data_IF_563857779264
#
_entry.id   IF_563857779264
#
_cell.length_a   1.000
_cell.length_b   1.000
_cell.length_c   1.000
_cell.angle_alpha   90.00
_cell.angle_beta   90.00
_cell.angle_gamma   90.00
#
_symmetry.space_group_name_H-M   'P 1'
#
loop_
_entity.id
_entity.type
_entity.pdbx_description
1 polymer ?
#
# COMPACT_ATOMS: atom_id res chain seq x y z
N UNK A 1 -11.17 8.14 -20.53
CA UNK A 1 -11.03 9.59 -20.65
C UNK A 1 -9.99 9.55 -22.05
N UNK A 2 -9.86 10.33 -23.23
CA UNK A 2 -9.02 10.06 -24.53
C UNK A 2 -8.35 11.54 -24.43
N UNK A 3 -7.23 11.51 -24.52
CA UNK A 3 -6.15 12.76 -25.02
C UNK A 3 -5.76 12.69 -26.25
N UNK A 4 -5.67 13.45 -27.26
CA UNK A 4 -4.93 13.66 -28.08
C UNK A 4 -3.94 15.13 -28.33
N UNK A 5 -2.92 14.65 -28.66
CA UNK A 5 -1.45 15.57 -28.46
C UNK A 5 -1.63 16.35 -30.15
N UNK A 6 -1.42 17.68 -30.34
CA UNK A 6 -0.88 17.47 -31.34
C UNK A 6 0.73 17.17 -31.34
N UNK A 7 1.47 17.59 -33.04
CA UNK A 7 3.23 17.41 -32.76
C UNK A 7 3.55 18.34 -31.74
N UNK A 8 4.62 17.86 -31.03
CA UNK A 8 5.39 18.75 -30.40
C UNK A 8 6.49 19.54 -30.62
N UNK A 9 6.75 19.31 -31.82
CA UNK A 9 7.67 20.23 -32.33
C UNK A 9 7.54 20.03 -34.00
N UNK A 10 8.41 20.47 -34.94
CA UNK A 10 8.93 20.29 -36.23
C UNK A 10 9.37 19.10 -36.46
N UNK A 11 9.25 18.20 -37.96
CA UNK A 11 9.88 17.04 -38.04
C UNK A 11 11.85 16.43 -37.76
N UNK A 12 12.50 17.99 -38.35
CA UNK A 12 13.50 17.68 -37.91
C UNK A 12 13.95 17.64 -36.23
N UNK A 13 13.62 18.23 -35.73
CA UNK A 13 13.70 18.35 -34.55
C UNK A 13 13.12 17.18 -33.81
N UNK A 14 12.24 16.34 -33.93
CA UNK A 14 12.36 15.16 -33.09
C UNK A 14 13.31 14.28 -33.04
N UNK A 15 14.02 13.79 -33.07
CA UNK A 15 15.22 12.93 -33.08
C UNK A 15 15.80 13.69 -31.99
N UNK A 16 15.77 15.04 -31.56
CA UNK A 16 16.26 16.29 -30.54
C UNK A 16 15.46 16.49 -29.33
N UNK A 17 14.24 15.93 -28.91
CA UNK A 17 13.29 16.80 -28.76
C UNK A 17 13.56 16.76 -27.24
N UNK A 18 14.13 15.76 -26.61
CA UNK A 18 14.79 15.73 -24.86
C UNK A 18 15.65 17.01 -24.61
N UNK A 19 16.09 17.33 -25.81
CA UNK A 19 17.31 18.31 -25.47
C UNK A 19 16.63 19.95 -26.56
N UNK A 20 15.70 20.33 -26.61
CA UNK A 20 14.87 20.82 -26.93
C UNK A 20 14.29 22.03 -25.95
N UNK A 21 14.30 23.64 -26.62
CA UNK A 21 14.50 24.27 -25.35
C UNK A 21 12.61 24.81 -24.88
N UNK A 22 11.84 25.09 -24.13
CA UNK A 22 10.72 25.12 -24.04
C UNK A 22 9.89 25.95 -24.69
N UNK A 23 10.50 27.00 -25.38
CA UNK A 23 10.63 27.60 -26.25
C UNK A 23 10.25 26.91 -28.01
N UNK A 24 10.86 26.04 -28.34
CA UNK A 24 10.83 25.32 -29.41
C UNK A 24 9.67 24.14 -29.60
N UNK A 25 9.11 24.33 -28.95
CA UNK A 25 7.92 23.10 -28.56
C UNK A 25 6.55 24.28 -28.62
N UNK A 26 6.09 23.04 -29.48
CA UNK A 26 4.46 23.60 -29.69
C UNK A 26 3.91 24.62 -28.30
N UNK A 27 3.37 25.33 -28.02
CA UNK A 27 2.42 25.98 -27.47
C UNK A 27 0.89 25.05 -27.07
N UNK A 28 0.66 24.61 -28.31
CA UNK A 28 -0.55 23.58 -28.18
C UNK A 28 -0.39 22.75 -27.68
N UNK A 29 0.54 21.79 -27.99
CA UNK A 29 1.12 20.38 -27.48
C UNK A 29 1.33 20.85 -26.17
N UNK A 30 2.19 21.72 -25.67
CA UNK A 30 2.45 22.21 -23.85
C UNK A 30 0.93 22.65 -23.35
N UNK A 31 -0.08 23.06 -23.64
CA UNK A 31 -1.45 22.98 -23.27
C UNK A 31 -1.80 21.63 -23.21
N UNK A 32 -2.20 20.98 -24.10
CA UNK A 32 -2.43 19.30 -24.03
C UNK A 32 -1.69 18.97 -22.70
N UNK A 33 -0.70 18.77 -22.78
CA UNK A 33 0.66 18.28 -22.16
C UNK A 33 0.11 18.65 -20.31
N UNK A 34 -0.23 20.11 -20.37
CA UNK A 34 -0.56 20.40 -18.74
C UNK A 34 -1.94 20.14 -18.44
N UNK A 35 -2.63 19.85 -19.76
CA UNK A 35 -4.08 19.03 -18.71
C UNK A 35 -3.97 17.85 -18.94
N UNK A 36 -3.42 17.07 -19.44
CA UNK A 36 -3.22 15.37 -19.11
C UNK A 36 -2.10 15.88 -17.81
N UNK A 37 -0.97 16.05 -17.49
CA UNK A 37 -0.51 16.16 -16.68
C UNK A 37 -1.54 16.53 -14.64
N UNK A 38 -2.26 17.30 -15.15
CA UNK A 38 -3.03 17.97 -14.01
C UNK A 38 -4.57 16.50 -13.50
N UNK A 39 -4.44 16.33 -15.03
CA UNK A 39 -5.89 14.94 -14.77
C UNK A 39 -4.63 13.69 -14.39
N UNK A 40 -3.70 13.62 -14.84
CA UNK A 40 -2.84 11.91 -14.20
C UNK A 40 -2.26 12.50 -12.56
N UNK A 41 -2.52 13.53 -12.03
CA UNK A 41 -1.85 14.16 -11.13
C UNK A 41 -3.47 14.19 -9.97
N UNK A 42 -4.27 14.42 -10.26
CA UNK A 42 -5.35 15.19 -9.37
C UNK A 42 -6.59 14.54 -9.63
N UNK A 43 -6.93 13.87 -10.91
CA UNK A 43 -7.89 13.53 -11.21
C UNK A 43 -8.03 11.71 -11.03
N UNK A 44 -6.82 11.35 -11.48
CA UNK A 44 -6.74 9.82 -11.57
C UNK A 44 -6.82 9.05 -10.02
N UNK A 45 -7.55 7.76 -9.80
CA UNK A 45 -8.01 7.17 -8.92
C UNK A 45 -6.75 6.68 -8.35
N UNK A 46 -6.68 6.64 -6.98
CA UNK A 46 -5.74 5.36 -6.50
C UNK A 46 -5.72 4.18 -7.05
N UNK A 47 -4.72 3.63 -7.08
CA UNK A 47 -4.57 2.02 -7.24
C UNK A 47 -5.48 1.27 -6.75
N UNK A 48 -6.56 0.66 -6.92
CA UNK A 48 -7.28 -0.41 -5.58
C UNK A 48 -7.04 -1.80 -5.92
N UNK A 49 -6.68 -2.50 -4.81
CA UNK A 49 -7.04 -3.71 -4.75
C UNK A 49 -8.77 -4.35 -4.95
N UNK A 50 -8.34 -5.34 -5.60
CA UNK A 50 -10.10 -6.05 -4.88
C UNK A 50 -10.24 -5.79 -4.00
N UNK A 51 -11.68 -5.85 -3.79
CA UNK A 51 -12.29 -5.27 -2.41
C UNK A 51 -12.04 -4.07 -1.91
N UNK A 52 -11.26 -3.05 -2.81
CA UNK A 52 -11.29 -1.59 -2.23
C UNK A 52 -10.88 -1.05 -1.53
N UNK A 53 -9.39 -2.30 -0.95
CA UNK A 53 -8.01 -1.44 -0.07
C UNK A 53 -7.12 -1.18 -1.37
N UNK A 54 -6.80 0.12 -0.90
CA UNK A 54 -5.52 1.16 -1.38
C UNK A 54 -4.17 0.12 -1.42
N UNK A 55 -3.55 0.07 -3.06
CA UNK A 55 -2.17 -0.09 -2.77
C UNK A 55 -1.17 0.50 -2.13
N UNK A 56 -0.81 0.52 -1.17
CA UNK A 56 0.30 0.72 -0.65
C UNK A 56 1.64 0.30 -1.28
N UNK A 57 3.02 1.16 -1.06
CA UNK A 57 4.10 0.49 -1.54
C UNK A 57 4.50 -0.88 -1.27
N UNK A 58 3.87 -1.58 -0.24
CA UNK A 58 4.56 -2.58 0.40
C UNK A 58 3.65 -3.46 -0.19
N UNK A 59 2.30 -3.33 -0.87
CA UNK A 59 1.41 -4.79 -1.42
C UNK A 59 1.87 -4.07 -3.10
N UNK A 60 2.31 -3.51 -3.25
CA UNK A 60 2.73 -3.24 -5.10
C UNK A 60 3.78 -4.23 -4.89
N UNK A 61 4.67 -4.47 -4.15
CA UNK A 61 6.30 -5.10 -3.89
C UNK A 61 5.76 -6.35 -4.10
N UNK A 62 5.05 -6.71 -3.41
CA UNK A 62 4.06 -8.26 -3.42
C UNK A 62 3.92 -9.01 -4.80
N UNK A 63 2.73 -7.88 -4.91
CA UNK A 63 2.01 -7.80 -6.38
C UNK A 63 2.89 -8.04 -7.37
N UNK A 64 4.06 -7.24 -7.95
CA UNK A 64 4.84 -6.86 -8.56
C UNK A 64 6.04 -8.61 -8.54
N UNK A 65 6.11 -8.74 -7.24
CA UNK A 65 6.97 -10.16 -7.22
C UNK A 65 6.16 -11.56 -7.43
N UNK A 66 5.10 -11.48 -7.22
CA UNK A 66 4.31 -12.80 -7.00
C UNK A 66 3.78 -12.65 -8.43
N UNK A 67 3.55 -12.03 -9.62
CA UNK A 67 3.61 -11.67 -10.94
C UNK A 67 4.78 -12.04 -11.74
N UNK A 68 5.82 -11.57 -11.30
CA UNK A 68 6.95 -11.97 -11.87
C UNK A 68 7.48 -13.24 -11.81
N UNK A 69 7.42 -13.73 -10.37
CA UNK A 69 7.49 -15.34 -9.96
C UNK A 69 6.77 -16.40 -10.79
N UNK A 70 4.97 -15.68 -11.05
CA UNK A 70 4.62 -16.55 -11.38
C UNK A 70 4.45 -16.77 -13.39
N UNK A 71 4.87 -15.55 -14.09
CA UNK A 71 5.57 -15.48 -15.15
C UNK A 71 6.58 -16.34 -15.56
N UNK A 72 7.61 -16.06 -14.32
CA UNK A 72 9.09 -16.74 -14.65
C UNK A 72 8.95 -18.37 -14.86
N UNK A 73 7.43 -19.03 -14.17
CA UNK A 73 7.46 -20.15 -13.73
C UNK A 73 6.66 -20.87 -15.01
N UNK A 74 6.73 -20.04 -16.11
CA UNK A 74 5.85 -20.19 -17.45
C UNK A 74 4.10 -20.54 -16.73
N UNK A 75 3.53 -20.06 -15.57
CA UNK A 75 2.18 -19.89 -15.47
C UNK A 75 1.72 -18.55 -15.81
N UNK A 76 -0.06 -18.71 -15.31
CA UNK A 76 -0.85 -17.49 -16.02
C UNK A 76 -1.09 -16.78 -14.29
N UNK A 77 -0.61 -15.35 -14.16
CA UNK A 77 -0.97 -14.75 -13.13
C UNK A 77 -2.16 -14.75 -13.41
N UNK A 78 -2.52 -14.57 -11.49
CA UNK A 78 -4.25 -14.37 -11.11
C UNK A 78 -4.28 -13.55 -10.57
N UNK A 79 -5.14 -12.23 -10.42
CA UNK A 79 -5.34 -10.97 -9.33
C UNK A 79 -5.40 -11.67 -8.31
N UNK A 80 -6.88 -12.47 -8.20
CA UNK A 80 -7.75 -13.42 -7.30
C UNK A 80 -6.37 -13.97 -6.43
N UNK A 81 -5.60 -14.95 -6.99
CA UNK A 81 -4.35 -15.43 -6.15
C UNK A 81 -3.17 -14.60 -5.42
N UNK A 82 -2.93 -13.44 -6.07
CA UNK A 82 -2.18 -12.75 -5.80
C UNK A 82 -2.41 -11.89 -4.52
N UNK A 83 -3.90 -11.61 -4.43
CA UNK A 83 -4.63 -10.91 -3.64
C UNK A 83 -4.61 -12.05 -2.40
N UNK A 84 -4.83 -12.99 -2.24
CA UNK A 84 -4.85 -14.04 -1.13
C UNK A 84 -3.47 -14.18 -0.90
N UNK A 85 -2.11 -14.57 -1.38
CA UNK A 85 -0.68 -14.26 -1.34
C UNK A 85 -0.27 -13.20 -0.54
N UNK A 86 -0.88 -12.34 -0.73
CA UNK A 86 -0.88 -10.90 -0.13
C UNK A 86 -1.37 -10.99 1.16
N UNK A 87 -2.64 -11.36 1.41
CA UNK A 87 -3.18 -11.19 2.56
C UNK A 87 -2.87 -11.67 3.78
N UNK A 88 -2.09 -13.02 3.54
CA UNK A 88 -1.31 -13.77 4.42
C UNK A 88 0.05 -13.46 4.87
N UNK A 89 0.59 -12.64 3.97
CA UNK A 89 1.66 -11.77 4.20
C UNK A 89 1.45 -10.53 5.14
N UNK A 90 0.84 -9.80 4.67
CA UNK A 90 0.42 -8.57 5.54
C UNK A 90 -0.52 -9.10 6.97
N UNK A 91 -1.10 -9.94 7.20
CA UNK A 91 -1.80 -10.43 8.13
C UNK A 91 -0.82 -11.18 9.08
N UNK A 92 0.11 -11.89 8.59
CA UNK A 92 1.30 -12.62 9.37
C UNK A 92 2.48 -11.20 9.82
N UNK A 93 2.29 -10.43 8.91
CA UNK A 93 2.99 -9.06 9.50
C UNK A 93 2.08 -8.39 10.84
N UNK A 94 0.96 -8.16 10.16
CA UNK A 94 0.37 -7.27 11.69
C UNK A 94 -0.15 -7.98 12.79
N UNK A 95 -0.22 -9.27 12.99
CA UNK A 95 -0.10 -9.94 14.14
C UNK A 95 1.48 -9.46 14.79
N UNK A 96 2.51 -9.11 14.17
CA UNK A 96 3.78 -9.34 14.98
C UNK A 96 3.70 -7.35 15.59
N UNK A 97 3.09 -6.75 14.21
CA UNK A 97 2.88 -5.35 14.80
C UNK A 97 1.68 -5.51 16.26
N UNK A 98 1.08 -5.96 16.46
CA UNK A 98 -0.27 -5.92 17.50
C UNK A 98 0.91 -6.73 18.71
N UNK A 99 1.04 -7.29 18.51
CA UNK A 99 1.74 -9.04 19.56
C UNK A 99 2.94 -7.37 20.13
N UNK A 100 4.21 -6.69 19.17
CA UNK A 100 4.81 -5.89 20.12
C UNK A 100 4.17 -4.58 20.59
N UNK A 101 3.40 -3.92 20.12
CA UNK A 101 2.27 -3.07 20.55
C UNK A 101 1.96 -3.46 22.31
N UNK A 102 1.40 -4.86 22.34
CA UNK A 102 0.95 -5.63 23.50
C UNK A 102 2.53 -5.57 24.72
N UNK A 103 2.93 -6.40 24.08
CA UNK A 103 4.54 -6.92 24.98
C UNK A 103 5.24 -5.25 24.74
N UNK A 104 5.63 -4.47 24.43
CA UNK A 104 6.09 -2.86 25.02
C UNK A 104 5.53 -2.76 25.76
N UNK A 105 3.82 -2.74 26.15
CA UNK A 105 3.51 -1.60 26.57
C UNK A 105 3.39 -2.29 27.96
N UNK A 106 3.12 -3.93 28.15
CA UNK A 106 3.68 -4.85 29.38
C UNK A 106 5.07 -4.60 30.21
N UNK A 107 5.91 -4.72 29.54
CA UNK A 107 7.21 -4.22 29.86
C UNK A 107 7.29 -3.09 30.46
N UNK A 108 6.94 -1.66 29.66
CA UNK A 108 7.16 -0.89 30.07
C UNK A 108 6.13 -0.39 31.57
N UNK A 109 4.83 -0.98 32.04
CA UNK A 109 4.00 -1.32 32.69
C UNK A 109 5.46 -2.37 34.44
N UNK A 110 6.26 -3.23 34.01
CA UNK A 110 6.85 -3.82 34.81
C UNK A 110 7.73 -2.67 35.53
N UNK A 111 8.15 -1.27 35.27
CA UNK A 111 8.62 0.12 35.95
C UNK A 111 7.72 0.31 36.86
N UNK A 112 6.65 0.16 36.96
CA UNK A 112 5.47 0.19 38.05
C UNK A 112 5.58 -0.86 39.20
N UNK A 113 6.09 -1.64 39.33
CA UNK A 113 5.49 -2.73 40.26
C UNK A 113 6.31 -2.30 41.63
N UNK A 114 5.92 -2.72 42.72
CA UNK A 114 4.66 -3.69 42.49
C UNK A 114 3.02 -2.84 42.72
N UNK A 115 2.11 -3.51 41.96
CA UNK A 115 0.91 -3.08 41.66
C UNK A 115 -0.24 -3.99 41.98
N UNK A 116 -1.53 -3.60 42.37
CA UNK A 116 -2.25 -4.87 42.61
C UNK A 116 -2.95 -4.89 41.35
N UNK A 117 -3.71 -5.82 41.40
CA UNK A 117 -4.06 -7.34 40.65
C UNK A 117 -4.98 -6.30 39.66
N UNK A 118 -6.02 -5.54 40.01
CA UNK A 118 -7.04 -4.81 39.40
C UNK A 118 -6.22 -3.71 38.60
N UNK A 119 -4.96 -3.38 38.99
CA UNK A 119 -4.20 -2.17 38.32
C UNK A 119 -3.89 -2.45 36.73
N UNK A 120 -3.17 -4.03 37.39
CA UNK A 120 -2.08 -4.88 36.00
C UNK A 120 -3.48 -5.18 35.06
N UNK A 121 -4.94 -5.88 35.21
CA UNK A 121 -5.76 -6.42 34.66
C UNK A 121 -6.19 -5.20 33.95
N UNK A 122 -6.55 -3.85 34.87
CA UNK A 122 -6.77 -2.48 33.43
C UNK A 122 -5.82 -1.91 32.24
N UNK A 123 -4.96 -2.40 33.06
CA UNK A 123 -3.82 -1.94 32.19
C UNK A 123 -3.33 -3.54 30.92
N UNK A 124 -3.54 -4.54 31.04
CA UNK A 124 -3.87 -5.58 30.07
C UNK A 124 -5.16 -5.45 29.27
N UNK A 125 -6.28 -4.93 29.83
CA UNK A 125 -7.20 -4.65 28.32
C UNK A 125 -6.94 -3.12 27.75
N UNK A 126 -6.31 -2.24 28.59
CA UNK A 126 -6.01 -1.32 27.48
C UNK A 126 -5.20 -1.77 26.41
N UNK A 127 -4.08 -2.24 27.14
CA UNK A 127 -2.64 -2.53 25.90
C UNK A 127 -3.28 -3.79 24.96
N UNK A 128 -3.98 -4.82 25.14
CA UNK A 128 -5.12 -5.82 24.30
C UNK A 128 -5.52 -5.05 23.20
N UNK A 129 -6.48 -4.09 24.03
CA UNK A 129 -7.70 -3.24 22.63
C UNK A 129 -6.47 -2.31 21.86
N UNK A 130 -5.47 -1.78 22.06
CA UNK A 130 -4.19 -0.69 21.29
C UNK A 130 -3.74 -1.68 20.58
N UNK A 131 -3.22 -3.22 21.13
CA UNK A 131 -3.04 -3.89 20.08
C UNK A 131 -3.56 -4.55 18.99
N UNK A 132 -4.84 -4.87 19.48
CA UNK A 132 -5.91 -5.24 17.95
C UNK A 132 -5.97 -3.79 16.99
N UNK A 133 -6.41 -2.87 17.72
CA UNK A 133 -6.12 -1.80 16.90
C UNK A 133 -4.99 -1.22 15.98
N UNK A 134 -4.34 -1.64 16.64
CA UNK A 134 -2.81 -2.29 15.66
C UNK A 134 -2.75 -2.97 14.79
N UNK A 135 -3.42 -4.02 14.83
CA UNK A 135 -3.38 -5.56 13.88
C UNK A 135 -4.49 -4.77 13.12
N UNK A 136 -5.87 -4.41 13.23
CA UNK A 136 -6.80 -3.94 12.00
C UNK A 136 -6.49 -2.94 11.22
N UNK A 137 -5.25 -1.96 11.91
CA UNK A 137 -5.26 -0.92 10.56
C UNK A 137 -3.96 -1.79 9.83
N UNK A 138 -3.14 -2.62 9.99
CA UNK A 138 -2.63 -3.38 8.71
C UNK A 138 -2.81 -4.42 8.41
N UNK A 139 -4.04 -5.18 8.76
CA UNK A 139 -4.16 -6.32 8.43
C UNK A 139 -5.27 -5.97 7.16
N UNK A 140 -5.39 -7.18 6.34
CA UNK A 140 -6.52 -7.12 5.11
C UNK A 140 -6.58 -9.01 4.68
N UNK A 141 -7.97 -8.56 4.55
CA UNK A 141 -8.75 -10.03 4.05
C UNK A 141 -8.76 -11.27 4.99
N UNK A 142 -8.60 -10.82 6.98
CA UNK A 142 -9.00 -11.94 7.48
C UNK A 142 -9.82 -12.51 7.54
N UNK A 143 -10.83 -12.90 6.36
CA UNK A 143 -12.43 -13.46 6.78
C UNK A 143 -12.42 -14.15 7.51
N UNK A 144 -11.68 -15.16 7.68
CA UNK A 144 -11.89 -16.27 8.99
C UNK A 144 -12.10 -15.99 10.50
N UNK A 145 -11.02 -14.68 10.43
CA UNK A 145 -10.50 -14.37 11.95
C UNK A 145 -9.42 -14.79 12.23
N UNK A 146 -8.96 -15.81 11.86
CA UNK A 146 -7.94 -16.70 12.27
C UNK A 146 -6.37 -16.00 12.76
N UNK A 147 -5.89 -14.91 12.05
CA UNK A 147 -4.98 -13.89 12.39
C UNK A 147 -5.51 -13.30 13.62
N UNK A 148 -6.48 -12.75 13.54
CA UNK A 148 -6.86 -11.94 14.77
C UNK A 148 -7.10 -12.93 16.37
N UNK A 149 -7.78 -13.61 16.31
CA UNK A 149 -7.16 -15.17 16.94
C UNK A 149 -6.06 -15.29 17.53
N UNK A 150 -5.21 -15.64 16.31
CA UNK A 150 -3.66 -15.66 16.95
C UNK A 150 -2.82 -14.23 17.76
N UNK A 151 -3.87 -13.05 18.17
CA UNK A 151 -3.15 -12.33 18.60
C UNK A 151 -3.85 -12.10 20.32
N UNK A 152 -5.02 -12.84 20.29
CA UNK A 152 -5.47 -12.74 21.37
C UNK A 152 -5.66 -14.22 22.09
#
# INVERSE_FOLDING_TARGET
KCFTFPFPTISENMSRLESLNYADISSEFLKTTDKFCKFVFYDNNMKMMKYGRTVNGRGLGHLAKTYVDTISSGSVPCLENAVIAMAVIENEAAVKVGLQVYQSGMEKLKDSFPLELKAVYSEHQHLNGTATQAFMKCSFRDTDGKYLESLE
#
